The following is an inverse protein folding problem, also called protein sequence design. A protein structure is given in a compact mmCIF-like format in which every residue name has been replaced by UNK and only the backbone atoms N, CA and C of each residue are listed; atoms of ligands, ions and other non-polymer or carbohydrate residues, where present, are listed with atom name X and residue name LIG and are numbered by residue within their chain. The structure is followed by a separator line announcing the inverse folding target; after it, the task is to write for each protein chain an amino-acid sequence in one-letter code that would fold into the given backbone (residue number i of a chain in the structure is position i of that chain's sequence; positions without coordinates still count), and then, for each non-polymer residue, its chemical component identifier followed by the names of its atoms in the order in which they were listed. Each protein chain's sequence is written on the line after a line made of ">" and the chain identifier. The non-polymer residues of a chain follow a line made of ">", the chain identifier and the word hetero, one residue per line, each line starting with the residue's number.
data_IF_327767397334
#
_entry.id   IF_327767397334
#
_cell.length_a   1.000
_cell.length_b   1.000
_cell.length_c   1.000
_cell.angle_alpha   90.00
_cell.angle_beta   90.00
_cell.angle_gamma   90.00
#
_symmetry.space_group_name_H-M   'P 1'
#
loop_
_entity.id
_entity.type
_entity.pdbx_description
1 polymer ?
#
# COMPACT_ATOMS: atom_id res chain seq x y z
N UNK A 1 -23.66 46.36 -26.21
CA UNK A 1 -24.85 44.94 -25.57
C UNK A 1 -24.01 44.12 -25.18
N UNK A 2 -23.48 43.79 -23.93
CA UNK A 2 -22.36 42.50 -23.64
C UNK A 2 -23.54 41.47 -23.61
N UNK A 3 -23.69 40.45 -24.02
CA UNK A 3 -24.58 39.01 -24.18
C UNK A 3 -24.21 39.03 -22.78
N UNK A 4 -24.81 38.69 -21.63
CA UNK A 4 -24.33 37.41 -20.56
C UNK A 4 -23.61 36.06 -21.45
N UNK A 5 -22.89 35.89 -20.75
CA UNK A 5 -22.38 34.45 -21.04
C UNK A 5 -23.59 32.89 -21.07
N UNK A 6 -23.48 32.18 -21.83
CA UNK A 6 -24.54 31.50 -21.44
C UNK A 6 -24.32 30.55 -20.85
N UNK A 7 -23.62 30.44 -20.06
CA UNK A 7 -23.01 28.96 -19.02
C UNK A 7 -23.53 29.90 -17.98
N UNK A 8 -23.61 30.45 -17.59
CA UNK A 8 -23.71 30.41 -15.67
C UNK A 8 -24.84 29.81 -15.32
N UNK A 9 -25.84 29.66 -15.78
CA UNK A 9 -26.76 28.73 -15.62
C UNK A 9 -26.52 27.59 -15.33
N UNK A 10 -25.75 26.71 -16.52
CA UNK A 10 -25.60 25.72 -16.27
C UNK A 10 -24.24 25.10 -15.26
N UNK A 11 -23.30 25.85 -14.62
CA UNK A 11 -22.93 25.82 -13.52
C UNK A 11 -23.43 26.10 -12.33
N UNK A 12 -24.59 26.46 -12.18
CA UNK A 12 -25.52 26.84 -11.30
C UNK A 12 -26.28 25.50 -10.95
N UNK A 13 -26.91 25.37 -11.86
CA UNK A 13 -28.06 24.07 -12.32
C UNK A 13 -27.45 22.53 -11.90
N UNK A 14 -26.31 22.28 -12.75
CA UNK A 14 -25.23 21.13 -12.30
C UNK A 14 -24.87 21.22 -10.98
N UNK A 15 -24.50 22.13 -10.31
CA UNK A 15 -23.97 22.30 -8.90
C UNK A 15 -25.20 22.09 -7.85
N UNK A 16 -26.39 22.38 -8.03
CA UNK A 16 -27.67 22.51 -7.42
C UNK A 16 -27.79 20.67 -7.23
N UNK A 17 -28.07 19.73 -8.85
CA UNK A 17 -28.00 18.46 -8.76
C UNK A 17 -27.24 17.68 -8.10
N UNK A 18 -26.22 17.89 -8.51
CA UNK A 18 -24.63 17.31 -7.71
C UNK A 18 -24.65 17.19 -5.86
N UNK A 19 -25.70 19.00 -5.37
CA UNK A 19 -25.64 18.58 -3.78
C UNK A 19 -26.98 17.75 -3.92
N UNK A 20 -27.99 17.66 -4.49
CA UNK A 20 -29.35 16.88 -4.54
C UNK A 20 -28.60 15.71 -5.04
N UNK A 21 -27.97 15.13 -4.97
CA UNK A 21 -27.71 13.54 -5.43
C UNK A 21 -27.35 12.79 -4.07
N UNK A 22 -28.29 11.81 -4.17
CA UNK A 22 -27.88 10.83 -2.24
C UNK A 22 -26.61 10.16 -2.54
N UNK A 23 -26.12 9.93 -3.33
CA UNK A 23 -24.91 9.07 -3.30
C UNK A 23 -24.05 9.94 -4.76
N UNK A 24 -22.61 8.86 -4.41
CA UNK A 24 -21.24 8.88 -5.37
C UNK A 24 -22.02 8.58 -6.88
N UNK A 25 -22.89 7.53 -6.74
CA UNK A 25 -23.30 7.20 -8.25
C UNK A 25 -24.34 7.96 -8.83
N UNK A 26 -25.37 8.67 -8.29
CA UNK A 26 -25.95 9.74 -8.47
C UNK A 26 -25.47 10.74 -8.81
N UNK A 27 -24.30 11.08 -8.46
CA UNK A 27 -23.64 12.53 -8.51
C UNK A 27 -23.17 11.98 -9.73
N UNK A 28 -22.14 10.71 -9.87
CA UNK A 28 -21.60 10.22 -11.47
C UNK A 28 -22.90 10.28 -12.91
N UNK A 29 -24.08 10.13 -12.25
CA UNK A 29 -25.26 10.11 -13.25
C UNK A 29 -25.37 11.78 -13.95
N UNK A 30 -25.23 12.41 -12.75
CA UNK A 30 -25.54 13.89 -13.04
C UNK A 30 -24.47 14.62 -13.92
N UNK A 31 -23.14 14.00 -13.66
CA UNK A 31 -22.22 14.38 -14.69
C UNK A 31 -21.97 13.57 -16.01
N UNK A 32 -22.31 12.71 -16.27
CA UNK A 32 -22.54 11.98 -17.21
C UNK A 32 -23.86 12.27 -18.24
N UNK A 33 -24.57 12.57 -17.57
CA UNK A 33 -25.84 13.85 -18.51
C UNK A 33 -25.15 14.95 -19.19
N UNK A 34 -24.78 15.46 -17.94
CA UNK A 34 -24.57 16.95 -17.90
C UNK A 34 -23.18 16.98 -19.03
N UNK A 35 -22.01 16.11 -19.52
CA UNK A 35 -20.77 15.90 -20.33
C UNK A 35 -22.01 15.44 -21.88
N UNK A 36 -23.13 14.84 -21.78
CA UNK A 36 -23.50 14.72 -22.95
C UNK A 36 -24.20 15.59 -23.56
N UNK A 37 -25.12 16.30 -22.70
CA UNK A 37 -25.71 17.68 -23.16
C UNK A 37 -24.80 18.49 -23.25
N UNK A 38 -23.43 18.74 -22.86
CA UNK A 38 -22.65 19.68 -23.50
C UNK A 38 -21.81 19.31 -24.66
N UNK A 39 -21.73 17.98 -25.52
CA UNK A 39 -20.82 17.47 -26.64
C UNK A 39 -22.20 17.92 -27.31
N UNK A 40 -23.62 17.17 -27.18
CA UNK A 40 -24.83 17.88 -28.45
C UNK A 40 -25.02 18.90 -28.17
N UNK A 41 -24.99 20.10 -27.38
CA UNK A 41 -25.49 21.71 -27.43
C UNK A 41 -24.49 22.43 -27.96
N UNK A 42 -22.68 22.06 -27.38
CA UNK A 42 -21.81 22.85 -27.73
C UNK A 42 -20.87 22.42 -28.29
N UNK A 43 -20.74 21.13 -28.84
CA UNK A 43 -19.76 20.79 -29.32
C UNK A 43 -19.82 20.00 -30.55
N UNK A 44 -20.92 19.51 -30.58
CA UNK A 44 -21.66 18.19 -31.98
C UNK A 44 -20.57 17.71 -32.66
N UNK A 45 -21.21 15.89 -32.54
CA UNK A 45 -20.56 14.87 -33.10
C UNK A 45 -19.45 14.90 -33.69
N UNK A 46 -19.14 16.15 -34.80
CA UNK A 46 -18.16 16.08 -35.45
C UNK A 46 -16.63 16.96 -34.43
N UNK A 47 -16.80 17.81 -33.82
CA UNK A 47 -16.04 18.63 -33.23
C UNK A 47 -15.29 17.75 -31.87
N UNK A 48 -16.23 16.51 -31.50
CA UNK A 48 -16.04 15.66 -30.29
C UNK A 48 -15.24 14.73 -30.83
N UNK A 49 -15.78 14.27 -32.15
CA UNK A 49 -14.53 13.43 -32.52
C UNK A 49 -13.52 13.73 -33.20
N UNK A 50 -13.00 15.25 -33.85
CA UNK A 50 -12.00 15.78 -34.27
C UNK A 50 -11.12 16.10 -33.28
N UNK A 51 -11.47 16.63 -31.96
CA UNK A 51 -10.70 16.75 -30.79
C UNK A 51 -10.47 15.16 -29.71
N UNK A 52 -10.94 13.95 -30.53
CA UNK A 52 -10.58 12.71 -29.62
C UNK A 52 -11.34 12.40 -28.48
N UNK A 53 -12.18 13.22 -27.93
CA UNK A 53 -12.88 13.43 -26.68
C UNK A 53 -14.06 12.64 -26.53
N UNK A 54 -14.39 11.35 -27.25
CA UNK A 54 -14.88 10.10 -27.75
C UNK A 54 -14.25 9.48 -26.44
N UNK A 55 -12.53 9.35 -26.17
CA UNK A 55 -12.04 8.52 -25.11
C UNK A 55 -11.83 9.43 -24.18
N UNK A 56 -12.59 10.09 -23.59
CA UNK A 56 -12.05 10.34 -22.11
C UNK A 56 -13.04 11.06 -20.97
N UNK A 57 -12.17 10.55 -19.77
CA UNK A 57 -13.14 10.59 -18.47
C UNK A 57 -13.87 9.49 -19.13
N UNK A 58 -15.12 9.71 -18.10
CA UNK A 58 -16.30 9.29 -18.02
C UNK A 58 -16.64 8.90 -19.76
N UNK A 59 -16.43 9.24 -20.29
CA UNK A 59 -17.51 8.84 -21.75
C UNK A 59 -16.38 7.49 -21.94
N UNK A 60 -15.22 7.07 -21.66
CA UNK A 60 -14.97 6.32 -21.81
C UNK A 60 -16.13 4.46 -21.49
N UNK A 61 -16.64 5.10 -20.24
CA UNK A 61 -17.61 4.02 -19.92
C UNK A 61 -18.80 3.33 -20.92
N UNK A 62 -19.07 4.25 -21.92
CA UNK A 62 -19.64 4.47 -22.51
C UNK A 62 -19.57 2.97 -23.63
N UNK A 63 -18.26 3.20 -24.09
CA UNK A 63 -17.78 2.16 -24.91
C UNK A 63 -17.38 0.42 -24.22
N UNK A 64 -17.95 0.61 -23.09
CA UNK A 64 -17.69 -1.25 -22.60
C UNK A 64 -18.93 -1.21 -22.00
N UNK A 65 -18.80 -2.86 -22.33
CA UNK A 65 -20.18 -3.41 -22.05
C UNK A 65 -19.90 -3.97 -20.58
N UNK A 66 -20.94 -4.77 -19.55
CA UNK A 66 -20.60 -5.27 -18.69
C UNK A 66 -19.79 -6.42 -18.39
N UNK A 67 -19.83 -7.29 -19.20
CA UNK A 67 -19.42 -8.13 -20.07
C UNK A 67 -18.04 -8.31 -20.00
N UNK A 68 -17.18 -6.93 -20.57
CA UNK A 68 -15.87 -6.37 -20.98
C UNK A 68 -15.68 -6.04 -19.58
N UNK A 69 -16.66 -5.15 -18.57
CA UNK A 69 -15.92 -4.84 -17.48
C UNK A 69 -15.64 -6.14 -16.38
N UNK A 70 -16.43 -7.57 -16.21
CA UNK A 70 -16.35 -8.57 -16.26
C UNK A 70 -15.39 -9.26 -16.46
N UNK A 71 -14.67 -9.42 -17.21
CA UNK A 71 -13.38 -10.01 -17.80
C UNK A 71 -12.39 -9.28 -17.91
N UNK A 72 -11.98 -7.58 -17.68
CA UNK A 72 -11.44 -6.91 -17.43
C UNK A 72 -11.01 -7.30 -15.91
N UNK A 73 -12.23 -7.46 -14.85
CA UNK A 73 -11.97 -7.53 -13.29
C UNK A 73 -11.19 -9.58 -13.41
N UNK A 74 -11.39 -9.90 -13.85
CA UNK A 74 -10.64 -11.56 -13.74
C UNK A 74 -9.64 -11.63 -14.43
N UNK A 75 -9.38 -10.34 -15.53
CA UNK A 75 -8.27 -10.22 -15.94
C UNK A 75 -6.73 -10.09 -14.90
N UNK A 76 -7.68 -8.81 -14.12
CA UNK A 76 -6.66 -8.03 -13.16
C UNK A 76 -6.37 -8.82 -11.86
N UNK A 77 -7.41 -9.96 -12.10
CA UNK A 77 -7.33 -11.10 -10.95
C UNK A 77 -6.18 -11.30 -11.25
N UNK A 78 -6.19 -12.01 -12.23
CA UNK A 78 -4.82 -12.87 -12.96
C UNK A 78 -3.37 -12.39 -13.16
N UNK A 79 -3.56 -11.40 -13.83
CA UNK A 79 -2.56 -10.99 -14.48
C UNK A 79 -2.20 -9.50 -13.82
N UNK A 80 -2.83 -9.06 -13.08
CA UNK A 80 -2.25 -7.47 -12.20
C UNK A 80 -2.79 -6.67 -13.11
N UNK A 81 -1.47 -5.98 -13.18
CA UNK A 81 -1.25 -4.74 -14.25
C UNK A 81 -0.43 -4.85 -15.79
N UNK A 82 -0.50 -6.06 -15.76
CA UNK A 82 0.51 -7.00 -17.04
C UNK A 82 -0.94 -7.01 -18.22
N UNK A 83 -1.21 -5.37 -18.80
CA UNK A 83 -2.34 -5.42 -19.90
C UNK A 83 -2.17 -6.03 -21.07
N UNK A 84 -1.02 -6.57 -21.18
CA UNK A 84 -0.70 -7.27 -22.82
C UNK A 84 -1.88 -8.67 -22.46
N UNK A 85 -0.94 -9.16 -21.40
CA UNK A 85 -1.71 -10.20 -20.99
C UNK A 85 -3.46 -10.29 -20.80
N UNK A 86 -3.86 -9.20 -20.26
CA UNK A 86 -5.63 -9.25 -19.93
C UNK A 86 -5.78 -8.91 -21.41
N UNK A 87 -5.08 -8.09 -22.41
CA UNK A 87 -5.62 -7.72 -23.57
C UNK A 87 -6.00 -9.70 -24.66
N UNK A 88 -4.89 -10.23 -24.49
CA UNK A 88 -4.80 -11.56 -25.13
C UNK A 88 -5.71 -12.58 -24.26
N UNK A 89 -5.77 -12.44 -23.12
CA UNK A 89 -6.76 -14.08 -22.35
C UNK A 89 -7.97 -13.34 -22.22
N UNK A 90 -8.15 -12.26 -22.05
CA UNK A 90 -9.26 -11.75 -21.39
C UNK A 90 -10.38 -10.73 -22.70
N UNK A 91 -9.73 -9.99 -23.15
CA UNK A 91 -10.24 -8.56 -23.79
C UNK A 91 -9.50 -8.43 -25.32
N UNK A 92 -9.70 -9.94 -26.46
CA UNK A 92 -8.51 -9.38 -27.55
C UNK A 92 -9.27 -8.37 -28.71
N UNK A 93 -10.67 -8.56 -28.64
CA UNK A 93 -11.23 -7.18 -29.38
C UNK A 93 -10.74 -5.56 -28.80
N UNK A 94 -10.49 -5.68 -27.89
CA UNK A 94 -9.87 -4.19 -27.28
C UNK A 94 -8.46 -3.77 -27.11
N UNK A 95 -8.14 -3.04 -28.07
CA UNK A 95 -6.40 -2.18 -27.64
C UNK A 95 -6.14 -2.28 -27.04
N UNK A 96 -4.37 -2.31 -26.11
CA UNK A 96 -4.11 -2.27 -24.97
C UNK A 96 -4.53 -0.50 -24.31
N UNK A 97 -4.30 0.29 -25.38
CA UNK A 97 -4.58 1.52 -25.19
C UNK A 97 -6.00 1.80 -24.71
N UNK A 98 -6.88 1.12 -25.06
CA UNK A 98 -8.68 1.38 -24.47
C UNK A 98 -8.63 0.61 -23.38
N UNK A 99 -7.80 -0.78 -22.72
CA UNK A 99 -7.76 -0.81 -21.66
C UNK A 99 -7.00 -0.28 -20.68
N UNK A 100 -5.82 0.66 -21.34
CA UNK A 100 -5.38 1.27 -20.53
C UNK A 100 -6.01 2.56 -19.94
N UNK A 101 -6.53 3.28 -20.55
CA UNK A 101 -7.75 4.21 -20.92
C UNK A 101 -8.79 4.29 -20.37
N UNK A 102 -9.53 2.91 -19.94
CA UNK A 102 -10.25 2.31 -19.36
C UNK A 102 -9.92 2.48 -17.34
N UNK A 103 -8.81 1.32 -17.62
CA UNK A 103 -8.07 1.62 -16.12
C UNK A 103 -7.70 2.73 -15.67
N UNK A 104 -7.01 4.13 -16.36
CA UNK A 104 -7.03 4.94 -15.14
C UNK A 104 -8.50 5.93 -15.15
N UNK A 105 -8.98 6.17 -16.18
CA UNK A 105 -10.70 6.61 -16.53
C UNK A 105 -11.68 6.27 -15.62
N UNK A 106 -11.75 5.05 -15.25
CA UNK A 106 -13.26 4.26 -14.98
C UNK A 106 -12.52 3.81 -13.25
N UNK A 107 -11.88 2.66 -13.71
CA UNK A 107 -11.27 1.37 -12.94
C UNK A 107 -11.13 2.43 -11.89
N UNK A 108 -9.66 2.96 -11.60
CA UNK A 108 -8.74 3.86 -10.63
C UNK A 108 -9.69 3.98 -9.94
N UNK A 109 -10.28 5.26 -10.41
CA UNK A 109 -11.31 6.06 -9.73
C UNK A 109 -12.65 5.68 -8.88
N UNK A 110 -12.34 4.22 -9.32
CA UNK A 110 -13.77 3.71 -8.78
C UNK A 110 -15.35 4.18 -8.98
N UNK A 111 -15.18 4.62 -10.52
CA UNK A 111 -16.20 4.55 -11.27
C UNK A 111 -17.55 4.67 -11.55
N UNK A 112 -17.16 2.83 -11.36
CA UNK A 112 -18.22 1.90 -11.37
C UNK A 112 -18.43 1.15 -10.07
N UNK A 113 -19.43 0.40 -9.93
CA UNK A 113 -19.71 -0.44 -9.23
C UNK A 113 -18.80 -1.79 -8.89
N UNK A 114 -18.34 -2.42 -9.95
CA UNK A 114 -17.59 -3.46 -9.94
C UNK A 114 -16.20 -3.28 -9.56
N UNK A 115 -15.27 -1.91 -10.02
CA UNK A 115 -14.45 -1.05 -9.73
C UNK A 115 -14.62 -0.66 -8.24
N UNK A 116 -15.48 -0.42 -7.67
CA UNK A 116 -15.66 -0.17 -5.96
C UNK A 116 -15.92 -1.35 -5.36
N UNK A 117 -16.80 -2.36 -5.44
CA UNK A 117 -16.31 -3.64 -4.98
C UNK A 117 -14.98 -4.12 -4.77
N UNK A 118 -13.97 -4.52 -5.97
CA UNK A 118 -12.56 -4.94 -6.28
C UNK A 118 -11.84 -4.21 -5.32
N UNK A 119 -12.33 -2.96 -4.95
CA UNK A 119 -11.33 -1.81 -4.53
C UNK A 119 -11.50 -2.25 -2.80
N UNK A 120 -12.40 -2.58 -2.43
CA UNK A 120 -13.49 -2.79 -0.95
C UNK A 120 -12.73 -4.25 -0.58
N UNK A 121 -13.07 -4.96 -1.41
CA UNK A 121 -12.47 -6.41 -1.50
C UNK A 121 -10.88 -6.28 -0.87
N UNK A 122 -10.13 -5.44 -1.79
CA UNK A 122 -8.58 -5.73 -1.85
C UNK A 122 -8.10 -5.01 -0.84
N UNK A 123 -8.95 -3.73 -0.15
CA UNK A 123 -8.47 -3.18 0.90
C UNK A 123 -8.76 -3.81 2.02
N UNK A 124 -10.10 -4.64 2.39
CA UNK A 124 -10.44 -5.69 3.83
C UNK A 124 -9.12 -6.46 3.62
N UNK A 125 -9.06 -7.19 2.32
CA UNK A 125 -7.85 -8.47 2.65
C UNK A 125 -6.51 -7.78 3.25
N UNK A 126 -6.01 -6.37 2.59
CA UNK A 126 -4.90 -5.82 3.22
C UNK A 126 -5.08 -5.53 4.60
N UNK A 127 -6.29 -5.20 4.84
CA UNK A 127 -6.48 -5.14 6.70
C UNK A 127 -6.27 -6.00 7.42
N UNK A 128 -6.75 -7.22 6.69
CA UNK A 128 -6.71 -8.31 7.45
C UNK A 128 -5.33 -9.39 7.73
N UNK A 129 -4.32 -8.99 6.33
CA UNK A 129 -3.00 -9.29 6.68
C UNK A 129 -2.26 -8.63 7.36
N UNK A 130 -2.40 -7.48 7.35
CA UNK A 130 -2.00 -6.47 8.64
C UNK A 130 -1.99 -6.85 9.81
N UNK A 131 -3.16 -6.96 9.83
CA UNK A 131 -4.19 -7.73 11.77
C UNK A 131 -2.76 -8.95 11.83
N UNK A 132 -3.21 -9.90 10.51
CA UNK A 132 -2.30 -11.68 10.85
C UNK A 132 -0.71 -11.17 11.38
N UNK A 133 -0.27 -10.14 10.17
CA UNK A 133 0.79 -10.04 10.89
C UNK A 133 1.42 -8.91 11.93
N UNK A 134 0.63 -7.99 12.74
CA UNK A 134 0.21 -7.41 13.91
C UNK A 134 0.15 -8.75 14.75
N UNK A 135 -0.72 -9.26 14.83
CA UNK A 135 -0.59 -10.73 15.37
C UNK A 135 0.21 -11.84 15.60
N UNK A 136 1.08 -11.98 14.58
CA UNK A 136 2.24 -12.75 14.52
C UNK A 136 3.35 -11.99 15.52
N UNK A 137 3.51 -10.91 15.13
CA UNK A 137 4.34 -10.09 15.79
C UNK A 137 4.42 -10.15 17.18
N UNK A 138 3.08 -9.40 17.60
CA UNK A 138 2.90 -9.63 19.15
C UNK A 138 2.87 -11.42 19.51
N UNK A 139 2.42 -12.14 18.87
CA UNK A 139 2.73 -13.40 19.27
C UNK A 139 4.71 -13.74 19.40
N UNK A 140 5.47 -13.63 18.63
CA UNK A 140 6.85 -13.27 18.60
C UNK A 140 7.27 -12.75 19.80
N UNK A 141 6.93 -11.60 20.31
CA UNK A 141 7.02 -10.92 21.28
C UNK A 141 7.32 -11.61 22.32
N UNK A 142 5.64 -12.28 22.73
CA UNK A 142 5.38 -12.71 24.31
C UNK A 142 5.92 -13.70 24.08
N UNK A 143 6.31 -14.94 22.97
CA UNK A 143 7.02 -15.87 23.12
C UNK A 143 8.44 -15.43 23.25
N UNK A 144 9.18 -14.95 22.78
CA UNK A 144 10.38 -13.90 22.85
C UNK A 144 10.57 -14.15 24.62
N UNK A 145 9.79 -13.27 25.11
CA UNK A 145 9.71 -12.69 26.91
C UNK A 145 9.29 -13.83 27.53
N UNK A 146 8.29 -14.94 26.97
CA UNK A 146 8.56 -16.21 27.96
C UNK A 146 9.40 -16.72 28.19
N UNK A 147 10.24 -17.06 26.59
CA UNK A 147 11.54 -17.50 26.46
C UNK A 147 12.89 -17.02 27.49
N UNK A 148 12.74 -15.73 27.09
CA UNK A 148 13.85 -14.99 28.42
C UNK A 148 13.27 -15.21 29.54
N UNK A 149 12.43 -15.18 30.37
CA UNK A 149 11.74 -15.72 31.65
C UNK A 149 12.44 -17.04 31.51
N UNK A 150 11.70 -17.66 30.92
CA UNK A 150 12.41 -19.09 31.04
C UNK A 150 14.27 -19.47 31.29
N UNK A 151 14.51 -18.79 30.53
CA UNK A 151 16.26 -18.62 30.76
C UNK A 151 16.66 -18.43 31.99
N UNK A 152 15.68 -16.78 32.67
CA UNK A 152 16.98 -16.25 33.79
C UNK A 152 15.94 -17.28 34.68
N UNK A 153 15.41 -17.92 34.85
CA UNK A 153 14.72 -19.05 35.59
C UNK A 153 15.81 -20.57 36.10
N UNK A 154 16.28 -21.18 34.72
CA UNK A 154 17.14 -21.97 34.72
C UNK A 154 18.45 -21.07 35.42
N UNK A 155 18.91 -20.21 35.02
CA UNK A 155 20.42 -19.92 35.71
C UNK A 155 20.09 -19.73 36.93
N UNK A 156 18.84 -19.13 37.71
CA UNK A 156 19.30 -19.27 39.08
C UNK A 156 18.84 -20.67 39.69
N UNK A 157 18.68 -21.63 39.16
CA UNK A 157 18.86 -23.19 39.89
C UNK A 157 20.25 -23.84 39.90
N UNK A 158 20.79 -23.50 38.98
CA UNK A 158 22.20 -23.43 38.75
C UNK A 158 22.87 -23.10 39.56
N UNK A 159 23.39 -21.69 40.17
CA UNK A 159 23.94 -20.76 41.18
C UNK A 159 23.80 -21.75 42.66
N UNK A 160 21.93 -22.25 42.48
CA UNK A 160 22.10 -22.79 44.23
C UNK A 160 22.82 -24.08 44.08
N UNK A 161 22.92 -24.80 43.14
CA UNK A 161 24.19 -25.71 43.09
C UNK A 161 25.49 -25.95 43.04
N UNK A 162 26.19 -24.69 42.74
CA UNK A 162 27.40 -24.54 43.13
C UNK A 162 28.26 -23.93 44.35
N UNK A 163 27.00 -23.73 45.34
CA UNK A 163 27.48 -22.81 46.67
C UNK A 163 27.47 -24.03 47.17
N UNK A 164 26.93 -25.18 47.09
CA UNK A 164 26.99 -26.14 48.12
C UNK A 164 28.47 -26.82 47.85
N UNK A 165 29.19 -27.01 46.69
CA UNK A 165 30.08 -27.74 46.63
C UNK A 165 31.59 -26.74 47.02
N UNK A 166 31.72 -25.53 46.65
CA UNK A 166 32.43 -25.05 47.44
C UNK A 166 32.70 -24.36 48.62
N UNK A 167 32.63 -25.34 49.73
CA UNK A 167 32.59 -24.85 51.23
C UNK A 167 33.60 -26.04 51.88
N UNK A 168 34.50 -27.23 51.14
CA UNK A 168 34.82 -28.26 51.07
C UNK A 168 36.41 -28.01 50.83
N UNK A 169 37.17 -26.70 50.19
CA UNK A 169 38.51 -27.07 49.98
C UNK A 169 39.01 -25.17 50.27
N UNK A 170 39.21 -24.79 51.41
CA UNK A 170 40.00 -23.63 52.03
C UNK A 170 40.72 -24.05 52.99
N UNK A 171 42.49 -25.17 52.95
CA UNK A 171 43.19 -24.43 54.15
C UNK A 171 43.80 -23.66 54.38
N UNK A 172 44.22 -22.33 55.47
CA UNK A 172 45.54 -21.69 55.64
C UNK A 172 46.22 -22.24 55.45
N UNK A 173 47.79 -21.13 54.69
CA UNK A 173 49.11 -21.52 55.34
C UNK A 173 49.52 -20.27 54.89
N UNK A 174 50.48 -19.78 55.96
CA UNK A 174 50.95 -18.75 56.33
C UNK A 174 52.96 -18.20 56.09
N UNK A 175 52.77 -17.05 55.42
CA UNK A 175 54.08 -16.55 55.56
C UNK A 175 55.11 -15.75 54.82
N UNK A 176 54.83 -14.91 55.00
CA UNK A 176 56.40 -14.09 54.54
C UNK A 176 56.93 -13.81 53.37
N UNK A 177 56.89 -12.60 52.44
CA UNK A 177 58.24 -11.35 52.62
C UNK A 177 59.61 -11.67 51.68
N UNK A 178 60.28 -11.11 50.89
CA UNK A 178 59.68 -9.53 50.68
C UNK A 178 61.37 -9.46 49.46
N UNK A 179 61.23 -8.35 49.23
CA UNK A 179 62.53 -7.91 48.21
C UNK A 179 62.10 -7.38 46.82
N UNK A 180 62.33 -5.94 46.50
CA UNK A 180 62.77 -4.88 45.82
C UNK A 180 63.15 -5.46 44.31
N UNK A 181 63.49 -4.71 43.33
CA UNK A 181 63.32 -3.02 43.10
C UNK A 181 63.72 -2.82 41.90
N UNK A 182 63.07 -1.44 40.76
CA UNK A 182 63.85 -1.20 39.87
C UNK A 182 63.83 -1.87 38.51
N UNK A 183 63.18 -1.12 37.34
CA UNK A 183 63.87 0.05 36.82
C UNK A 183 62.94 0.28 35.63
N UNK A 184 63.20 2.29 35.71
CA UNK A 184 61.87 2.99 35.24
C UNK A 184 62.34 3.07 33.79
N UNK A 185 61.23 3.92 32.86
CA UNK A 185 61.08 4.76 31.55
C UNK A 185 61.38 3.54 30.22
N UNK A 186 60.44 3.45 29.23
CA UNK A 186 60.06 5.19 28.99
C UNK A 186 60.06 5.37 27.23
N UNK A 187 59.45 5.26 26.51
CA UNK A 187 59.59 5.93 25.20
C UNK A 187 58.37 4.99 24.02
N UNK A 188 58.04 6.26 23.23
CA UNK A 188 56.63 6.55 22.98
C UNK A 188 56.69 5.60 21.31
N UNK A 189 56.12 6.27 20.33
CA UNK A 189 55.70 5.78 18.72
C UNK A 189 54.39 4.89 18.47
N UNK A 190 53.43 5.85 17.97
CA UNK A 190 53.46 6.55 16.35
C UNK A 190 54.18 6.06 15.97
N UNK A 191 52.85 5.50 14.35
CA UNK A 191 53.04 5.01 13.09
C UNK A 191 52.12 3.74 12.71
N UNK A 192 51.07 4.16 12.41
CA UNK A 192 50.56 4.32 10.90
C UNK A 192 51.01 2.91 9.89
N UNK A 193 49.86 2.62 9.13
CA UNK A 193 49.79 2.22 8.07
C UNK A 193 49.31 1.28 7.85
N UNK A 194 48.39 0.88 6.70
CA UNK A 194 48.10 0.13 5.71
C UNK A 194 48.04 -1.73 5.25
N UNK A 195 46.85 -2.44 4.90
CA UNK A 195 46.32 -1.88 3.90
C UNK A 195 44.56 -1.92 3.54
#
# INVERSE_FOLDING_TARGET
>A
PFLPPPHQGLCKEVTAKLNAAPNLNARHAVMDATVLEMDENLLGPNLVKALSMESLGSKVKASWTPVEEDAFVAGLRQHNREFQSIQRDFLPEKSIAQIIDYYYNIWKIRYTDASVQWHLEHWTLKEARAAEEEAAAKQRTTKAAAAAAAAAAGTRQQQGGRCAQRQHTAQPHRGKAEERAAKREGVTGEGNGVM
#
